data_IF_002362976965
#
_entry.id   IF_002362976965
#
_cell.length_a   1.000
_cell.length_b   1.000
_cell.length_c   1.000
_cell.angle_alpha   90.00
_cell.angle_beta   90.00
_cell.angle_gamma   90.00
#
_symmetry.space_group_name_H-M   'P 1'
#
loop_
_entity.id
_entity.type
_entity.pdbx_description
1 polymer ?
#
# COMPACT_ATOMS: atom_id res chain seq x y z
N UNK A 1 -12.21 -4.56 -20.87
CA UNK A 1 -10.84 -4.27 -20.76
C UNK A 1 -10.92 -2.69 -19.78
N UNK A 2 -9.78 -2.41 -19.24
CA UNK A 2 -9.69 -1.16 -17.95
C UNK A 2 -10.82 -0.52 -17.97
N UNK A 3 -12.10 0.06 -17.92
CA UNK A 3 -12.97 0.74 -17.89
C UNK A 3 -12.58 2.15 -17.08
N UNK A 4 -12.32 2.08 -15.94
CA UNK A 4 -11.89 2.97 -14.69
C UNK A 4 -10.31 3.20 -14.73
N UNK A 5 -9.45 3.37 -15.66
CA UNK A 5 -7.73 3.22 -15.89
C UNK A 5 -7.89 5.13 -16.19
N UNK A 6 -6.97 5.66 -15.35
CA UNK A 6 -6.70 6.57 -15.32
C UNK A 6 -5.53 7.19 -14.73
N UNK A 7 -4.55 8.15 -15.47
CA UNK A 7 -3.19 7.94 -15.29
C UNK A 7 -3.01 9.51 -14.80
N UNK A 8 -2.54 10.05 -13.75
CA UNK A 8 -2.30 11.29 -13.50
C UNK A 8 -0.38 11.47 -13.31
N UNK A 9 0.02 12.83 -13.78
CA UNK A 9 1.32 12.93 -14.00
C UNK A 9 1.25 14.32 -13.21
N UNK A 10 2.76 14.45 -12.23
CA UNK A 10 3.33 15.69 -11.73
C UNK A 10 4.36 15.67 -11.60
N UNK A 11 5.26 16.63 -12.09
CA UNK A 11 6.68 16.94 -11.64
C UNK A 11 7.01 17.07 -10.21
N UNK A 12 7.67 16.61 -9.28
CA UNK A 12 8.34 16.67 -7.80
C UNK A 12 9.60 16.40 -7.62
N UNK A 13 10.27 17.59 -7.14
CA UNK A 13 11.76 17.87 -7.31
C UNK A 13 12.35 17.14 -8.41
N UNK A 14 12.29 17.67 -9.96
CA UNK A 14 12.73 17.74 -10.91
C UNK A 14 12.31 16.73 -11.71
N UNK A 15 11.65 15.54 -10.67
CA UNK A 15 11.50 14.26 -11.60
C UNK A 15 9.86 14.45 -11.85
N UNK A 16 9.71 12.93 -12.90
CA UNK A 16 8.23 12.95 -13.22
C UNK A 16 7.89 11.93 -12.00
N UNK A 17 6.66 12.16 -11.92
CA UNK A 17 5.48 11.25 -10.96
C UNK A 17 4.24 10.81 -11.16
N UNK A 18 4.47 9.75 -11.46
CA UNK A 18 3.25 9.02 -12.38
C UNK A 18 2.10 8.61 -11.56
N UNK A 19 1.36 8.83 -11.27
CA UNK A 19 0.00 7.76 -10.57
C UNK A 19 -0.94 6.93 -11.14
N UNK A 20 -1.20 5.42 -11.46
CA UNK A 20 -2.00 4.82 -12.11
C UNK A 20 -3.04 4.43 -11.22
N UNK A 21 -4.67 4.48 -11.56
CA UNK A 21 -5.45 3.75 -10.94
C UNK A 21 -6.43 3.02 -11.83
N UNK A 22 -6.73 2.06 -11.25
CA UNK A 22 -8.27 1.60 -12.26
C UNK A 22 -7.75 0.46 -12.51
N UNK A 23 -6.30 0.11 -12.68
CA UNK A 23 -5.36 -0.97 -13.34
C UNK A 23 -5.40 -2.68 -12.73
N UNK A 24 -5.08 -2.65 -11.12
CA UNK A 24 -4.34 -3.08 -10.54
C UNK A 24 -5.07 -3.40 -9.40
N UNK A 25 -5.07 -4.56 -8.61
CA UNK A 25 -6.30 -4.69 -7.43
C UNK A 25 -7.59 -4.15 -7.16
N UNK A 26 -8.26 -4.76 -8.84
CA UNK A 26 -9.76 -3.82 -8.75
C UNK A 26 -10.39 -4.51 -7.70
N UNK A 27 -10.32 -5.32 -6.24
CA UNK A 27 -11.20 -5.78 -5.74
C UNK A 27 -10.82 -5.16 -4.58
N UNK A 28 -9.69 -4.31 -4.21
CA UNK A 28 -9.75 -3.12 -3.30
C UNK A 28 -10.50 -2.08 -3.13
N UNK A 29 -10.48 -1.66 -1.97
CA UNK A 29 -11.75 -0.61 -1.99
C UNK A 29 -10.84 0.77 -2.82
N UNK A 30 -9.72 0.82 -2.68
CA UNK A 30 -8.84 1.74 -3.78
C UNK A 30 -7.27 1.39 -4.20
N UNK A 31 -7.56 1.38 -5.38
CA UNK A 31 -5.30 1.07 -5.59
C UNK A 31 -5.29 2.02 -6.46
N UNK A 32 -3.44 2.53 -6.16
CA UNK A 32 -3.23 3.46 -6.80
C UNK A 32 -1.11 2.56 -6.71
N UNK A 33 -1.01 2.93 -8.43
CA UNK A 33 0.15 2.13 -8.82
C UNK A 33 1.32 3.84 -8.77
N UNK A 34 1.75 4.18 -7.91
CA UNK A 34 2.91 5.47 -7.74
C UNK A 34 4.50 4.95 -8.80
N UNK A 35 4.33 5.88 -9.65
CA UNK A 35 6.07 5.45 -9.93
C UNK A 35 6.93 6.86 -9.82
N UNK A 36 7.96 7.00 -9.56
CA UNK A 36 8.90 8.06 -9.32
C UNK A 36 10.40 7.42 -9.85
N UNK A 37 10.65 8.12 -10.85
CA UNK A 37 11.77 7.35 -11.44
C UNK A 37 11.69 5.77 -11.44
N UNK A 38 12.37 5.04 -11.49
CA UNK A 38 12.58 3.85 -11.40
C UNK A 38 12.08 3.16 -9.94
N UNK A 39 11.90 3.70 -9.22
CA UNK A 39 10.98 3.47 -7.82
C UNK A 39 9.55 3.14 -8.11
N UNK A 40 8.69 2.06 -7.91
CA UNK A 40 7.82 1.64 -8.19
C UNK A 40 7.12 1.20 -6.53
N UNK A 41 5.86 1.92 -6.37
CA UNK A 41 5.03 1.71 -4.92
C UNK A 41 3.56 1.28 -5.23
N UNK A 42 3.29 0.09 -4.86
CA UNK A 42 1.77 -0.12 -5.17
C UNK A 42 1.16 0.32 -3.68
N UNK A 43 0.04 1.03 -3.92
CA UNK A 43 -0.53 1.23 -2.40
C UNK A 43 -2.32 0.56 -2.40
N UNK A 44 -2.56 0.10 -1.68
CA UNK A 44 -4.01 -0.79 -1.88
C UNK A 44 -4.48 -0.40 -0.44
N UNK A 45 -5.67 -0.05 -0.58
CA UNK A 45 -6.68 0.25 0.52
C UNK A 45 -7.87 -0.52 0.50
N UNK A 46 -7.97 -0.87 1.57
CA UNK A 46 -9.24 -1.66 2.12
C UNK A 46 -9.70 -1.37 3.09
N UNK A 47 -11.32 -0.89 2.90
CA UNK A 47 -11.76 -0.91 4.59
C UNK A 47 -13.22 -1.80 3.97
N UNK A 48 -13.71 -2.35 5.49
CA UNK A 48 -15.27 -3.18 6.28
C UNK A 48 -16.19 -1.72 5.64
N UNK A 49 -16.81 -2.59 4.89
CA UNK A 49 -18.49 -1.77 4.26
C UNK A 49 -19.20 -1.29 5.89
N UNK A 50 -19.48 -2.01 7.06
CA UNK A 50 -19.67 -2.04 8.39
C UNK A 50 -18.55 -2.04 9.41
N UNK A 51 -19.15 -1.10 10.40
CA UNK A 51 -18.08 -0.63 11.79
C UNK A 51 -18.12 -2.24 12.30
N UNK A 52 -17.41 -3.08 12.86
CA UNK A 52 -17.57 -3.84 14.31
C UNK A 52 -18.30 -3.36 15.46
N UNK A 53 -19.39 -3.69 15.60
CA UNK A 53 -19.88 -3.45 17.51
C UNK A 53 -19.06 -4.20 18.45
N UNK A 54 -18.68 -3.05 19.22
CA UNK A 54 -18.19 -3.09 20.76
C UNK A 54 -16.61 -2.58 20.35
N UNK A 55 -15.81 -2.29 19.34
CA UNK A 55 -14.56 -1.58 19.40
C UNK A 55 -14.51 -0.38 19.65
N UNK A 56 -14.16 0.09 20.48
CA UNK A 56 -13.87 1.70 20.80
C UNK A 56 -12.25 1.87 20.41
N UNK A 57 -11.74 1.70 19.29
CA UNK A 57 -10.53 1.93 18.41
C UNK A 57 -10.48 2.15 16.94
N UNK A 58 -9.82 2.88 16.36
CA UNK A 58 -9.61 2.49 15.25
C UNK A 58 -8.85 1.48 14.61
N UNK A 59 -9.22 -0.04 14.09
CA UNK A 59 -8.52 -0.94 14.06
C UNK A 59 -7.52 -0.96 12.44
N UNK A 60 -6.73 0.10 12.08
CA UNK A 60 -5.88 0.84 11.31
C UNK A 60 -4.75 -0.14 11.19
N UNK A 61 -4.26 -1.38 10.10
CA UNK A 61 -3.06 -1.75 10.02
C UNK A 61 -2.82 -1.45 8.75
N UNK A 62 -0.88 -0.90 8.93
CA UNK A 62 -0.41 -0.73 7.83
C UNK A 62 0.53 -1.37 7.57
N UNK A 63 0.88 -2.35 6.14
CA UNK A 63 1.84 -3.00 6.07
C UNK A 63 2.75 -2.72 4.92
N UNK A 64 3.96 -2.51 4.83
CA UNK A 64 4.68 -2.52 3.90
C UNK A 64 5.54 -3.33 3.61
N UNK A 65 5.94 -3.73 2.43
CA UNK A 65 6.61 -4.74 2.07
C UNK A 65 7.36 -4.56 0.76
N UNK A 66 8.86 -4.85 0.56
CA UNK A 66 9.80 -5.17 -0.76
C UNK A 66 9.45 -6.50 -1.06
N UNK A 67 9.39 -6.34 -2.60
CA UNK A 67 8.91 -7.96 -3.16
C UNK A 67 9.63 -7.97 -4.00
N UNK A 68 10.67 -9.24 -3.86
CA UNK A 68 11.71 -10.03 -4.81
C UNK A 68 11.08 -10.22 -6.15
N UNK A 69 10.22 -10.45 -6.81
CA UNK A 69 9.75 -10.18 -8.01
C UNK A 69 10.16 -9.27 -8.66
N UNK A 70 9.99 -7.93 -8.31
CA UNK A 70 9.93 -6.76 -9.07
C UNK A 70 11.58 -6.40 -9.23
N UNK A 71 12.37 -6.98 -8.49
CA UNK A 71 13.83 -7.04 -9.46
C UNK A 71 14.06 -8.61 -9.98
N UNK A 72 12.98 -9.53 -10.34
CA UNK A 72 13.35 -10.71 -11.25
C UNK A 72 14.04 -11.70 -10.07
N UNK A 73 14.02 -11.49 -8.46
CA UNK A 73 14.62 -13.07 -7.58
C UNK A 73 13.38 -13.54 -7.34
N UNK A 74 13.96 -14.40 -6.47
CA UNK A 74 13.02 -15.40 -6.00
C UNK A 74 13.45 -15.71 -4.45
N UNK A 75 12.76 -15.59 -3.21
CA UNK A 75 13.00 -15.17 -2.12
C UNK A 75 14.24 -16.48 -1.72
N UNK A 76 15.50 -16.09 -1.43
CA UNK A 76 16.30 -16.60 -0.66
C UNK A 76 16.33 -17.91 0.25
N UNK A 77 14.93 -18.06 1.21
CA UNK A 77 14.65 -19.25 2.12
C UNK A 77 14.79 -20.52 1.19
N UNK A 78 14.49 -21.39 2.30
CA UNK A 78 14.54 -22.70 2.25
C UNK A 78 13.10 -22.73 1.28
N UNK A 79 11.92 -22.29 1.93
CA UNK A 79 10.92 -22.61 1.02
C UNK A 79 10.22 -21.50 0.39
N UNK A 80 11.27 -20.95 -0.54
CA UNK A 80 11.48 -19.49 -1.54
C UNK A 80 10.22 -19.24 -1.50
N UNK A 81 9.97 -19.10 -0.34
CA UNK A 81 8.32 -18.11 -0.30
C UNK A 81 9.14 -16.44 0.47
N UNK A 82 8.32 -15.35 0.58
CA UNK A 82 8.42 -14.24 1.33
C UNK A 82 8.23 -14.59 2.95
N UNK A 83 9.07 -14.77 3.65
CA UNK A 83 9.12 -14.97 4.95
C UNK A 83 8.27 -13.37 5.83
N UNK A 84 8.63 -13.42 7.44
CA UNK A 84 8.29 -12.17 7.81
C UNK A 84 9.15 -10.76 6.98
N UNK A 85 7.85 -9.69 7.36
CA UNK A 85 8.90 -8.77 6.95
C UNK A 85 10.05 -8.16 7.93
N UNK A 86 10.79 -7.66 7.24
CA UNK A 86 12.29 -7.31 7.57
C UNK A 86 12.01 -6.13 8.72
N UNK A 87 12.84 -5.73 9.71
CA UNK A 87 12.64 -4.98 10.35
C UNK A 87 12.53 -3.37 10.32
N UNK A 88 13.31 -3.10 8.85
CA UNK A 88 13.09 -1.96 7.96
C UNK A 88 11.85 -2.02 7.47
N UNK A 89 11.11 -2.94 7.05
CA UNK A 89 9.83 -2.82 6.28
C UNK A 89 8.70 -2.48 7.54
N UNK A 90 8.85 -3.62 8.46
CA UNK A 90 8.33 -3.04 9.79
C UNK A 90 8.23 -1.16 9.99
N UNK A 91 9.39 -1.25 10.64
CA UNK A 91 9.53 0.77 10.49
C UNK A 91 9.52 1.60 9.59
N UNK A 92 9.21 1.36 8.26
CA UNK A 92 8.68 2.02 7.39
C UNK A 92 7.04 2.23 7.44
N UNK A 93 6.64 0.73 7.95
CA UNK A 93 5.30 0.83 7.93
C UNK A 93 4.74 1.87 9.40
N UNK A 94 5.37 1.88 9.94
CA UNK A 94 5.07 3.11 11.08
C UNK A 94 5.19 4.11 10.90
N UNK A 95 6.30 4.32 10.04
CA UNK A 95 6.18 6.18 9.49
C UNK A 95 4.95 6.32 8.78
N UNK A 96 4.89 5.26 7.56
CA UNK A 96 3.52 6.06 6.96
C UNK A 96 2.38 6.10 7.97
N UNK A 97 2.13 5.13 8.71
CA UNK A 97 0.86 4.66 10.11
C UNK A 97 0.44 6.22 10.79
N UNK A 98 1.80 6.81 11.49
CA UNK A 98 2.01 7.62 12.22
C UNK A 98 1.00 9.16 11.63
N UNK A 99 1.59 9.84 10.56
CA UNK A 99 0.67 10.70 9.93
C UNK A 99 -0.69 10.51 9.55
N UNK A 100 -1.08 9.42 9.10
CA UNK A 100 -2.38 8.80 8.40
C UNK A 100 -3.37 8.98 9.62
N UNK A 101 -2.81 8.06 10.51
CA UNK A 101 -3.56 7.68 11.81
C UNK A 101 -4.83 8.60 12.62
N UNK A 102 -4.13 10.00 12.88
CA UNK A 102 -4.74 11.22 12.98
C UNK A 102 -6.15 11.45 12.19
N UNK A 103 -5.65 11.58 10.38
CA UNK A 103 -6.53 11.88 9.44
C UNK A 103 -7.94 11.16 9.54
N UNK A 104 -8.25 9.89 10.14
CA UNK A 104 -9.31 9.11 10.39
C UNK A 104 -10.33 9.74 10.80
N UNK A 105 -11.20 9.82 10.86
CA UNK A 105 -12.53 10.19 11.62
C UNK A 105 -12.61 9.43 13.05
N UNK A 106 -13.05 9.62 14.07
CA UNK A 106 -13.19 9.00 15.41
C UNK A 106 -14.40 8.28 15.11
N UNK A 107 -15.37 8.45 14.37
CA UNK A 107 -16.77 7.31 14.31
C UNK A 107 -16.17 7.04 13.04
N UNK A 108 -14.92 6.22 12.52
CA UNK A 108 -14.69 5.08 11.71
C UNK A 108 -14.42 4.02 12.21
N UNK A 109 -15.00 3.20 12.63
CA UNK A 109 -14.79 2.02 13.53
C UNK A 109 -14.62 1.02 12.20
N UNK A 110 -13.72 1.47 11.19
CA UNK A 110 -13.42 0.06 10.25
C UNK A 110 -12.28 -0.47 9.99
N UNK A 111 -12.21 -1.72 9.84
CA UNK A 111 -11.11 -2.77 9.26
C UNK A 111 -10.80 -1.80 8.08
N UNK A 112 -9.49 -0.53 8.04
CA UNK A 112 -8.51 -0.36 7.08
C UNK A 112 -7.33 -0.91 6.90
N UNK A 113 -7.11 -2.25 6.12
CA UNK A 113 -5.98 -2.92 5.51
C UNK A 113 -5.28 -1.92 4.68
N UNK A 114 -4.04 -1.15 5.06
CA UNK A 114 -3.43 -0.74 3.81
C UNK A 114 -2.04 -1.50 3.66
N UNK A 115 -2.35 -2.35 3.02
CA UNK A 115 -1.44 -2.99 2.37
C UNK A 115 -0.51 -1.95 1.49
N UNK A 116 0.73 -1.80 1.29
CA UNK A 116 1.78 -0.98 0.57
C UNK A 116 2.93 -2.00 0.34
N UNK A 117 2.59 -2.95 -1.09
CA UNK A 117 3.70 -3.54 -1.38
C UNK A 117 4.64 -2.70 -2.24
N UNK A 118 6.23 -2.05 -1.61
CA UNK A 118 6.55 -1.33 -2.46
C UNK A 118 7.55 -2.28 -3.35
N UNK A 119 6.82 -2.24 -4.56
CA UNK A 119 7.83 -2.89 -5.77
C UNK A 119 9.18 -1.86 -5.92
N UNK A 120 10.33 -2.30 -6.11
CA UNK A 120 11.49 -1.38 -6.08
C UNK A 120 11.99 -2.38 -7.26
N UNK A 121 12.11 -1.77 -8.45
CA UNK A 121 12.87 -1.74 -9.64
C UNK A 121 14.10 -1.42 -9.83
#
# INVERSE_FOLDING_TARGET
MFENFRVFETEFAGRKMTFETGKMCCQAGGSVLVRYGETTVLVNATASAKPRDGIDFLPLSVDFEEKLYAVGKIPGSFLKREGRPSDKAVLSSRVVDRPIRPLFPKDTVSYTHLTLPTIRL
#
